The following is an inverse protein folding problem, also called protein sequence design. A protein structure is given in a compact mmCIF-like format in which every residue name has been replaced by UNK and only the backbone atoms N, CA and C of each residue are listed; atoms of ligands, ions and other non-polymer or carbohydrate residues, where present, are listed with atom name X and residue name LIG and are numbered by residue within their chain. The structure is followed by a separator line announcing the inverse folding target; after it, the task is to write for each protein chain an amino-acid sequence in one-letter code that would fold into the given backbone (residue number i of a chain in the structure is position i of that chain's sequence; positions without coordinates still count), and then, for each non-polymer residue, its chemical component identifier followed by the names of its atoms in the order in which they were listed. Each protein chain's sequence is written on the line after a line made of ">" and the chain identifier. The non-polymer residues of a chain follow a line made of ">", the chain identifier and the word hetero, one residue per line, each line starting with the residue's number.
data_IF_974827227044
#
_entry.id   IF_974827227044
#
_cell.length_a   1.000
_cell.length_b   1.000
_cell.length_c   1.000
_cell.angle_alpha   90.00
_cell.angle_beta   90.00
_cell.angle_gamma   90.00
#
_symmetry.space_group_name_H-M   'P 1'
#
loop_
_entity.id
_entity.type
_entity.pdbx_description
1 polymer ?
#
# COMPACT_ATOMS: atom_id res chain seq x y z
N UNK A 1 -35.96 16.24 41.75
CA UNK A 1 -34.55 15.37 41.33
C UNK A 1 -34.28 16.00 40.07
N UNK A 2 -32.80 16.54 40.23
CA UNK A 2 -32.34 17.31 38.89
C UNK A 2 -31.48 15.57 38.30
N UNK A 3 -31.76 15.86 36.98
CA UNK A 3 -30.64 14.72 36.23
C UNK A 3 -29.72 14.97 36.65
N UNK A 4 -28.78 14.10 37.06
CA UNK A 4 -27.34 13.73 37.32
C UNK A 4 -26.87 14.10 35.99
N UNK A 5 -25.93 14.95 35.15
CA UNK A 5 -25.33 15.13 34.33
C UNK A 5 -24.43 13.61 33.52
N UNK A 6 -24.85 13.30 32.40
CA UNK A 6 -24.56 12.71 31.55
C UNK A 6 -22.97 12.46 31.52
N UNK A 7 -22.71 10.84 32.23
CA UNK A 7 -21.11 10.78 32.03
C UNK A 7 -20.66 10.93 30.71
N UNK A 8 -19.34 11.26 30.80
CA UNK A 8 -18.61 11.29 29.42
C UNK A 8 -18.43 10.01 28.83
N UNK A 9 -19.01 9.89 27.58
CA UNK A 9 -19.65 9.41 26.72
C UNK A 9 -18.21 8.94 26.00
N UNK A 10 -17.38 7.75 25.79
CA UNK A 10 -16.50 8.23 24.57
C UNK A 10 -16.37 7.56 23.26
N UNK A 11 -16.01 8.41 22.38
CA UNK A 11 -16.24 8.74 21.47
C UNK A 11 -16.19 6.90 19.97
N UNK A 12 -17.32 6.85 19.53
CA UNK A 12 -17.11 5.51 18.42
C UNK A 12 -15.30 5.62 17.79
N UNK A 13 -14.92 4.70 17.01
CA UNK A 13 -13.75 5.14 16.38
C UNK A 13 -13.92 6.12 15.52
N UNK A 14 -12.43 6.80 15.41
CA UNK A 14 -12.36 7.92 14.80
C UNK A 14 -13.15 8.94 15.54
N UNK A 15 -14.02 9.01 16.69
CA UNK A 15 -15.09 9.87 17.10
C UNK A 15 -14.37 10.68 18.22
N UNK A 16 -14.68 11.52 18.23
CA UNK A 16 -14.56 12.06 19.63
C UNK A 16 -15.11 11.64 20.89
N UNK A 17 -14.73 11.99 22.02
CA UNK A 17 -15.33 11.56 23.35
C UNK A 17 -16.75 12.95 23.43
N UNK A 18 -17.32 12.85 24.21
CA UNK A 18 -18.30 14.13 24.82
C UNK A 18 -17.57 14.46 26.27
N UNK A 19 -18.16 15.25 27.04
CA UNK A 19 -17.91 15.67 28.43
C UNK A 19 -18.95 16.15 29.10
N UNK A 20 -20.21 15.68 28.75
CA UNK A 20 -21.26 15.74 29.32
C UNK A 20 -22.28 17.22 29.65
N UNK A 21 -21.64 18.11 28.83
CA UNK A 21 -22.01 19.19 28.33
C UNK A 21 -22.05 19.14 26.71
N UNK A 22 -21.08 18.33 25.81
CA UNK A 22 -21.52 18.72 24.54
C UNK A 22 -20.91 17.22 23.88
N UNK A 23 -21.69 16.39 22.81
CA UNK A 23 -21.45 15.20 22.46
C UNK A 23 -19.62 15.84 21.81
N UNK A 24 -19.44 14.56 21.56
CA UNK A 24 -18.22 14.08 20.84
C UNK A 24 -18.29 14.69 19.23
N UNK A 25 -17.35 14.86 18.39
CA UNK A 25 -16.76 15.51 16.97
C UNK A 25 -17.53 13.92 15.88
N UNK A 26 -18.11 13.69 15.09
CA UNK A 26 -17.91 12.69 14.35
C UNK A 26 -17.16 12.73 13.66
N UNK A 27 -16.33 10.87 12.84
CA UNK A 27 -15.29 10.75 12.43
C UNK A 27 -15.48 11.01 10.88
N UNK A 28 -14.55 11.46 10.06
CA UNK A 28 -14.52 11.36 8.79
C UNK A 28 -13.47 10.23 7.97
N UNK A 29 -14.12 9.86 7.50
CA UNK A 29 -13.82 8.76 6.92
C UNK A 29 -14.18 7.68 5.48
N UNK A 30 -12.41 8.47 4.70
CA UNK A 30 -12.70 7.93 3.13
C UNK A 30 -13.58 8.77 2.58
N UNK A 31 -12.47 9.98 1.79
CA UNK A 31 -13.16 10.99 0.90
C UNK A 31 -13.97 10.63 -0.38
N UNK A 32 -13.42 9.69 -0.74
CA UNK A 32 -13.82 9.07 -1.86
C UNK A 32 -14.65 7.50 -1.60
N UNK A 33 -14.12 6.80 -1.27
CA UNK A 33 -14.31 5.76 -0.75
C UNK A 33 -14.41 4.99 0.52
N UNK A 34 -15.60 4.57 1.54
CA UNK A 34 -15.71 3.97 2.67
C UNK A 34 -16.08 2.45 2.41
N UNK A 35 -15.15 1.42 2.69
CA UNK A 35 -15.49 -0.17 2.65
C UNK A 35 -15.21 -0.39 4.18
N UNK A 36 -16.52 -0.94 4.36
CA UNK A 36 -16.46 -1.61 6.01
C UNK A 36 -16.58 -3.14 5.83
N UNK A 37 -17.01 -3.52 4.60
CA UNK A 37 -16.73 -5.35 4.82
C UNK A 37 -16.84 -5.87 2.94
N UNK A 38 -16.42 -6.66 2.96
CA UNK A 38 -16.45 -6.94 1.23
C UNK A 38 -15.41 -7.18 0.39
N UNK A 39 -15.31 -7.32 -0.43
CA UNK A 39 -13.89 -7.10 -1.83
C UNK A 39 -13.87 -5.63 -2.39
N UNK A 40 -13.20 -5.20 -2.31
CA UNK A 40 -12.94 -3.97 -3.33
C UNK A 40 -11.55 -4.45 -4.26
N UNK A 41 -12.00 -3.98 -5.53
CA UNK A 41 -11.14 -4.45 -6.56
C UNK A 41 -11.09 -3.34 -7.37
N UNK A 42 -9.66 -2.46 -7.64
CA UNK A 42 -9.72 -1.18 -7.91
C UNK A 42 -8.69 -1.03 -9.17
N UNK A 43 -9.13 -1.21 -10.32
CA UNK A 43 -8.42 -1.20 -11.92
C UNK A 43 -8.26 -0.01 -12.48
N UNK A 44 -6.91 0.57 -12.46
CA UNK A 44 -7.07 2.04 -13.83
C UNK A 44 -7.79 3.11 -13.08
N UNK A 45 -7.90 3.60 -11.56
CA UNK A 45 -9.09 4.34 -10.70
C UNK A 45 -8.03 5.62 -10.73
N UNK A 46 -8.17 7.30 -10.49
CA UNK A 46 -8.10 8.16 -10.49
C UNK A 46 -8.55 8.86 -9.38
N UNK A 47 -7.87 8.50 -7.87
CA UNK A 47 -8.20 9.76 -6.62
C UNK A 47 -7.74 10.85 -6.79
N UNK A 48 -8.54 11.81 -6.89
CA UNK A 48 -8.09 13.74 -7.43
C UNK A 48 -8.06 14.60 -6.30
N UNK A 49 -8.25 14.81 -5.76
CA UNK A 49 -8.36 16.08 -4.76
C UNK A 49 -9.33 15.28 -3.78
N UNK A 50 -9.43 14.32 -3.12
CA UNK A 50 -10.67 13.94 -2.14
C UNK A 50 -9.68 14.37 -0.89
N UNK A 51 -10.94 14.62 -0.31
CA UNK A 51 -10.73 15.06 1.16
C UNK A 51 -11.69 14.73 2.20
N UNK A 52 -11.04 14.12 3.21
CA UNK A 52 -12.00 13.62 4.82
C UNK A 52 -11.62 14.81 5.78
N UNK A 53 -12.15 14.88 6.54
CA UNK A 53 -12.54 16.42 7.73
C UNK A 53 -13.08 15.93 8.97
N UNK A 54 -12.25 15.72 10.14
CA UNK A 54 -12.80 15.79 11.41
C UNK A 54 -14.06 15.89 12.01
N UNK A 55 -14.97 15.67 12.35
CA UNK A 55 -16.44 16.64 12.83
C UNK A 55 -16.17 17.26 13.52
N UNK A 56 -16.25 18.92 13.54
CA UNK A 56 -16.16 19.91 14.78
C UNK A 56 -16.44 19.47 16.41
N UNK A 57 -16.43 19.11 17.27
CA UNK A 57 -16.97 19.61 18.59
C UNK A 57 -16.06 20.34 19.27
N UNK A 58 -16.80 20.47 20.27
CA UNK A 58 -16.70 21.82 22.00
C UNK A 58 -16.04 20.70 23.14
N UNK A 59 -16.39 19.43 22.85
CA UNK A 59 -15.90 18.81 23.70
C UNK A 59 -14.36 17.87 23.18
N UNK A 60 -14.47 16.82 22.22
CA UNK A 60 -13.52 16.40 21.57
C UNK A 60 -13.71 16.16 19.86
N UNK A 61 -12.59 17.08 19.20
CA UNK A 61 -12.90 16.64 17.56
C UNK A 61 -13.42 15.14 17.31
N UNK A 62 -13.70 14.84 15.99
CA UNK A 62 -13.57 13.29 15.54
C UNK A 62 -12.22 13.51 14.69
N UNK A 63 -11.74 12.73 14.28
CA UNK A 63 -10.28 12.31 13.43
C UNK A 63 -10.85 12.16 11.87
N UNK A 64 -9.98 12.39 11.27
CA UNK A 64 -10.16 12.35 9.55
C UNK A 64 -8.73 11.56 8.94
N UNK A 65 -9.75 10.15 8.46
CA UNK A 65 -8.61 9.34 7.76
C UNK A 65 -8.80 8.94 6.40
N UNK A 66 -7.52 8.35 5.59
CA UNK A 66 -7.87 7.96 4.25
C UNK A 66 -8.47 8.79 3.33
N UNK A 67 -7.94 10.44 2.59
CA UNK A 67 -8.40 10.83 2.24
C UNK A 67 -8.92 10.48 0.66
N UNK A 68 -8.73 9.31 0.56
CA UNK A 68 -9.58 8.67 -1.02
C UNK A 68 -9.99 7.43 -0.19
N UNK A 69 -9.42 6.40 0.30
CA UNK A 69 -10.20 5.52 0.38
C UNK A 69 -9.87 5.20 2.15
N UNK A 70 -10.79 5.12 2.29
CA UNK A 70 -11.05 4.39 4.10
C UNK A 70 -11.23 3.10 3.96
N UNK A 71 -10.77 2.06 4.56
CA UNK A 71 -10.89 0.68 4.80
C UNK A 71 -10.65 0.13 6.33
N UNK A 72 -11.70 -0.89 6.64
CA UNK A 72 -11.85 -0.74 8.31
C UNK A 72 -11.11 -1.78 8.77
N UNK A 73 -10.11 -1.61 10.13
CA UNK A 73 -9.47 -2.50 9.99
C UNK A 73 -9.32 -3.14 11.73
N UNK A 74 -8.55 -4.43 11.75
CA UNK A 74 -8.48 -4.78 13.11
C UNK A 74 -8.64 -3.68 14.77
N UNK A 75 -7.52 -2.90 14.26
CA UNK A 75 -7.63 -1.79 15.47
C UNK A 75 -8.85 -0.92 15.19
N UNK A 76 -9.52 -0.63 14.08
CA UNK A 76 -10.94 0.01 14.15
C UNK A 76 -11.93 -0.67 14.25
N UNK A 77 -11.62 -1.84 14.53
CA UNK A 77 -12.40 -3.31 15.56
C UNK A 77 -12.73 -3.27 16.71
N UNK A 78 -11.37 -2.95 17.48
CA UNK A 78 -10.52 -3.04 18.99
C UNK A 78 -11.62 -1.88 19.56
N UNK A 79 -11.85 -0.40 19.02
CA UNK A 79 -12.43 0.73 19.55
C UNK A 79 -14.01 1.28 18.96
N UNK A 80 -14.49 0.52 19.96
CA UNK A 80 -15.78 0.65 19.45
C UNK A 80 -16.72 1.42 20.54
N UNK A 81 -15.92 1.95 21.68
CA UNK A 81 -16.44 2.38 23.06
C UNK A 81 -17.61 1.41 23.68
N UNK A 82 -17.54 0.28 23.67
CA UNK A 82 -18.50 -0.92 24.44
C UNK A 82 -19.67 -1.04 23.26
N UNK A 83 -20.10 -0.64 22.14
CA UNK A 83 -20.68 -0.85 21.34
C UNK A 83 -20.29 -1.08 19.97
N UNK A 84 -20.54 -2.43 19.69
CA UNK A 84 -20.33 -3.12 18.43
C UNK A 84 -21.40 -2.91 17.11
N UNK A 85 -22.35 -1.69 17.13
CA UNK A 85 -23.18 -2.15 16.30
C UNK A 85 -22.77 -1.22 15.54
N UNK A 86 -23.08 -2.01 14.08
CA UNK A 86 -22.81 -0.95 13.01
C UNK A 86 -21.04 -1.33 12.30
N UNK A 87 -20.55 -2.36 13.51
CA UNK A 87 -19.26 -3.12 12.70
C UNK A 87 -19.32 -4.31 12.37
N UNK A 88 -18.78 -4.61 11.17
CA UNK A 88 -18.49 -6.02 10.38
C UNK A 88 -17.65 -6.91 11.63
N UNK A 89 -18.00 -8.02 11.63
CA UNK A 89 -17.20 -9.38 11.81
C UNK A 89 -16.45 -10.04 10.81
N UNK A 90 -16.58 -9.52 9.57
CA UNK A 90 -15.14 -9.88 8.24
C UNK A 90 -14.72 -8.75 8.02
N UNK A 91 -13.26 -8.32 8.22
CA UNK A 91 -12.74 -7.17 7.47
C UNK A 91 -12.95 -7.39 6.32
N UNK A 92 -12.81 -5.99 5.40
CA UNK A 92 -12.86 -6.25 4.30
C UNK A 92 -11.14 -6.21 3.54
N UNK A 93 -11.49 -6.71 2.31
CA UNK A 93 -10.40 -6.90 1.56
C UNK A 93 -10.12 -5.68 0.04
N UNK A 94 -9.04 -5.04 0.09
CA UNK A 94 -9.19 -3.93 -0.96
C UNK A 94 -7.66 -4.27 -1.83
N UNK A 95 -8.32 -4.38 -2.76
CA UNK A 95 -7.15 -4.87 -4.13
C UNK A 95 -6.84 -4.16 -4.91
N UNK A 96 -6.08 -3.74 -5.73
CA UNK A 96 -6.10 -3.45 -6.89
C UNK A 96 -4.62 -2.78 -7.69
N UNK A 97 -4.75 -2.41 -8.58
CA UNK A 97 -3.45 -2.18 -9.71
C UNK A 97 -3.46 -0.68 -10.57
N UNK A 98 -2.90 -0.17 -11.31
CA UNK A 98 -2.73 0.93 -11.73
C UNK A 98 -3.61 2.65 -11.29
N UNK A 99 -3.28 2.57 -10.09
CA UNK A 99 -4.40 3.27 -9.42
C UNK A 99 -3.55 4.36 -9.09
N UNK A 100 -4.21 5.83 -9.49
CA UNK A 100 -3.30 7.06 -9.05
C UNK A 100 -3.76 8.04 -8.05
N UNK A 101 -3.58 8.19 -7.33
CA UNK A 101 -3.04 9.30 -6.34
C UNK A 101 -2.60 10.62 -6.44
N UNK A 102 -3.65 11.53 -7.03
CA UNK A 102 -3.11 13.30 -6.59
C UNK A 102 -3.97 13.93 -6.03
N UNK A 103 -3.42 14.45 -4.84
CA UNK A 103 -3.64 15.82 -4.11
C UNK A 103 -4.79 15.48 -3.11
N UNK A 104 -4.96 14.41 -2.67
CA UNK A 104 -5.86 14.01 -1.57
C UNK A 104 -5.35 14.29 0.21
N UNK A 105 -6.19 14.42 0.67
CA UNK A 105 -5.94 15.03 2.43
C UNK A 105 -7.05 14.50 3.20
N UNK A 106 -6.06 14.10 4.44
CA UNK A 106 -6.61 13.32 5.97
C UNK A 106 -6.24 14.35 6.96
N UNK A 107 -6.84 15.16 7.46
CA UNK A 107 -6.58 15.97 8.70
C UNK A 107 -5.79 15.16 9.53
N UNK A 108 -5.92 13.81 9.90
CA UNK A 108 -5.06 12.76 10.63
C UNK A 108 -4.65 11.89 10.23
N UNK A 109 -4.38 11.87 8.63
CA UNK A 109 -3.18 11.30 8.44
C UNK A 109 -2.23 11.00 9.18
N UNK A 110 -1.60 9.62 9.17
CA UNK A 110 -0.35 9.77 10.15
C UNK A 110 0.69 9.63 9.32
N UNK A 111 1.11 10.23 7.84
CA UNK A 111 2.04 10.51 7.38
C UNK A 111 1.70 11.27 6.35
N UNK A 112 2.50 12.28 5.57
CA UNK A 112 2.25 12.63 4.57
C UNK A 112 2.31 12.18 3.47
N UNK A 113 3.53 11.20 3.18
CA UNK A 113 4.14 10.28 2.31
C UNK A 113 4.10 9.19 2.25
N UNK A 114 3.40 8.61 1.29
CA UNK A 114 2.71 7.25 0.98
C UNK A 114 3.86 5.90 1.83
N UNK A 115 4.80 6.25 1.50
CA UNK A 115 6.12 5.61 1.49
C UNK A 115 6.42 5.38 3.24
N UNK A 116 6.57 6.38 3.91
CA UNK A 116 6.72 6.25 5.46
C UNK A 116 5.45 5.45 6.09
N UNK A 117 4.23 5.59 5.78
CA UNK A 117 3.07 4.53 5.82
C UNK A 117 2.04 4.37 4.95
N UNK A 118 2.14 2.99 4.37
CA UNK A 118 1.65 2.38 3.47
C UNK A 118 0.27 2.39 3.72
N UNK A 119 -0.44 2.28 4.79
CA UNK A 119 -1.40 2.09 5.36
C UNK A 119 -2.27 2.94 6.18
N UNK A 120 -1.77 4.21 6.09
CA UNK A 120 -2.23 5.05 6.96
C UNK A 120 -1.87 6.58 6.49
N UNK A 121 -1.90 7.06 5.34
CA UNK A 121 -1.51 8.36 4.60
C UNK A 121 -2.92 9.36 4.05
N UNK A 122 -2.46 10.24 3.72
CA UNK A 122 -3.23 11.28 2.95
C UNK A 122 -4.33 10.28 1.94
N UNK A 123 -3.45 9.70 1.18
CA UNK A 123 -4.50 8.88 0.26
C UNK A 123 -5.35 7.53 0.60
N UNK A 124 -4.91 6.77 1.42
CA UNK A 124 -5.66 5.49 2.20
C UNK A 124 -5.27 5.29 3.61
N UNK A 125 -6.24 4.66 4.31
CA UNK A 125 -6.11 3.97 5.73
C UNK A 125 -6.47 2.66 5.39
N UNK A 126 -6.27 1.82 5.82
CA UNK A 126 -6.40 -0.01 5.83
C UNK A 126 -6.54 -0.24 4.85
N UNK A 127 -5.94 0.16 3.57
CA UNK A 127 -5.47 -0.52 2.78
C UNK A 127 -4.06 -0.21 2.04
N UNK A 128 -3.21 -1.00 1.30
CA UNK A 128 -2.06 -0.54 1.30
C UNK A 128 -2.15 0.28 -0.24
N UNK A 129 -1.38 1.32 0.04
CA UNK A 129 -1.16 2.18 -0.92
C UNK A 129 -0.19 1.42 -2.36
N UNK A 130 0.78 1.11 -1.46
CA UNK A 130 1.88 -0.26 -2.85
C UNK A 130 1.36 -1.04 -3.45
N UNK A 131 0.27 -1.51 -2.65
CA UNK A 131 -0.30 -3.15 -3.45
C UNK A 131 -1.46 -2.42 -4.67
N UNK A 132 -2.31 -1.00 -4.00
CA UNK A 132 -3.21 -0.85 -4.95
C UNK A 132 -2.88 0.11 -6.26
N UNK A 133 -1.13 0.61 -6.07
CA UNK A 133 -0.82 1.53 -7.59
C UNK A 133 -0.05 0.47 -8.00
N UNK A 134 0.52 -0.89 -7.41
CA UNK A 134 1.22 -1.71 -8.33
C UNK A 134 0.76 -1.38 -10.02
N UNK A 135 2.03 -1.02 -10.66
CA UNK A 135 1.38 -2.19 -12.40
C UNK A 135 0.18 -3.17 -12.37
N UNK A 136 -0.57 -3.12 -13.31
CA UNK A 136 -1.27 -3.97 -13.50
C UNK A 136 -0.01 -5.01 -13.91
N UNK A 137 -0.25 -6.36 -13.79
CA UNK A 137 0.07 -7.37 -14.68
C UNK A 137 -0.35 -7.38 -15.87
N UNK A 138 0.29 -6.96 -16.82
CA UNK A 138 -0.63 -7.37 -18.38
C UNK A 138 -0.79 -8.62 -18.84
N UNK A 139 0.14 -9.59 -18.04
CA UNK A 139 0.02 -11.03 -18.21
C UNK A 139 1.08 -11.37 -19.58
N UNK A 140 2.58 -10.59 -19.33
CA UNK A 140 3.54 -10.86 -20.10
C UNK A 140 4.07 -10.65 -19.18
N UNK A 141 4.23 -11.65 -18.40
CA UNK A 141 5.11 -12.58 -17.49
C UNK A 141 5.72 -13.10 -17.71
N UNK A 142 6.98 -12.74 -18.93
CA UNK A 142 7.83 -14.36 -19.11
C UNK A 142 8.59 -14.41 -18.01
N UNK A 143 8.80 -15.82 -17.87
CA UNK A 143 9.71 -16.30 -17.19
C UNK A 143 11.28 -15.48 -17.84
N UNK A 144 11.51 -15.28 -16.38
CA UNK A 144 13.36 -14.83 -16.19
C UNK A 144 14.18 -15.64 -16.08
N UNK A 145 14.17 -16.46 -17.03
CA UNK A 145 15.48 -17.53 -17.33
C UNK A 145 16.75 -17.27 -16.54
N UNK A 146 17.02 -17.92 -15.54
CA UNK A 146 18.57 -17.71 -15.28
C UNK A 146 19.17 -16.73 -16.41
N UNK A 147 19.68 -15.67 -16.36
CA UNK A 147 21.02 -15.07 -17.17
C UNK A 147 22.01 -16.36 -16.82
N UNK A 148 22.75 -17.20 -17.35
CA UNK A 148 23.63 -18.20 -17.02
C UNK A 148 24.47 -17.29 -17.90
N UNK A 149 25.51 -16.57 -17.03
CA UNK A 149 26.26 -15.48 -18.10
C UNK A 149 27.38 -16.62 -18.70
N UNK A 150 26.84 -16.32 -20.30
CA UNK A 150 27.93 -16.37 -21.03
C UNK A 150 29.49 -16.64 -20.68
N UNK A 151 29.76 -17.62 -20.86
CA UNK A 151 31.05 -17.61 -20.38
C UNK A 151 31.73 -17.43 -22.02
N UNK A 152 32.27 -16.19 -21.89
CA UNK A 152 33.04 -15.63 -23.18
C UNK A 152 34.30 -16.53 -23.03
N UNK A 153 34.77 -17.40 -23.91
CA UNK A 153 36.06 -18.26 -23.74
C UNK A 153 37.22 -17.28 -24.22
N UNK A 154 38.06 -16.58 -22.57
CA UNK A 154 38.89 -16.04 -22.78
C UNK A 154 39.76 -16.03 -24.19
N UNK A 155 40.29 -14.95 -24.56
CA UNK A 155 41.28 -14.99 -25.53
C UNK A 155 42.55 -16.26 -25.84
N UNK A 156 42.67 -16.50 -24.31
CA UNK A 156 43.82 -17.56 -24.13
C UNK A 156 43.36 -19.46 -24.15
N UNK A 157 42.00 -19.66 -24.41
CA UNK A 157 41.50 -20.72 -25.43
C UNK A 157 41.93 -20.81 -26.67
N UNK A 158 41.58 -19.81 -27.93
CA UNK A 158 42.01 -19.71 -29.30
C UNK A 158 43.48 -19.44 -29.19
N UNK A 159 43.97 -18.99 -28.13
CA UNK A 159 45.89 -18.74 -28.49
C UNK A 159 46.38 -20.17 -27.96
N UNK A 160 45.98 -21.21 -27.18
CA UNK A 160 46.76 -22.58 -27.55
C UNK A 160 46.54 -23.27 -28.38
N UNK A 161 44.94 -22.99 -29.46
CA UNK A 161 44.38 -24.09 -30.62
C UNK A 161 45.53 -23.43 -31.55
N UNK A 162 45.47 -22.28 -32.02
CA UNK A 162 46.51 -21.56 -32.73
C UNK A 162 48.10 -21.92 -32.58
N UNK A 163 48.58 -22.12 -31.50
CA UNK A 163 50.20 -22.28 -30.87
C UNK A 163 50.23 -24.07 -31.52
N UNK A 164 49.06 -24.92 -31.04
CA UNK A 164 49.26 -26.50 -31.48
C UNK A 164 49.18 -26.65 -33.18
N UNK A 165 48.37 -25.87 -33.71
CA UNK A 165 48.83 -25.87 -35.60
C UNK A 165 50.12 -25.61 -35.91
N UNK A 166 50.87 -24.84 -35.40
CA UNK A 166 52.17 -24.18 -35.83
C UNK A 166 52.83 -24.98 -35.67
N UNK A 167 52.97 -26.23 -34.94
CA UNK A 167 54.14 -26.75 -34.49
C UNK A 167 53.90 -28.06 -35.53
N UNK A 168 53.09 -28.67 -35.58
CA UNK A 168 52.36 -29.77 -36.87
C UNK A 168 52.96 -29.54 -38.20
N UNK A 169 52.99 -28.23 -38.58
CA UNK A 169 53.48 -28.20 -40.03
C UNK A 169 55.10 -27.96 -40.34
N UNK A 170 55.91 -27.71 -39.03
CA UNK A 170 57.49 -27.78 -38.86
C UNK A 170 57.56 -29.10 -38.65
N UNK A 171 57.42 -29.78 -38.15
CA UNK A 171 57.50 -31.36 -38.06
C UNK A 171 57.61 -32.06 -39.42
N UNK A 172 56.67 -31.80 -39.89
CA UNK A 172 56.22 -32.46 -41.35
C UNK A 172 57.00 -32.17 -42.40
N UNK A 173 57.97 -31.02 -42.47
CA UNK A 173 58.63 -30.31 -43.47
C UNK A 173 60.29 -30.92 -43.05
N UNK A 174 60.21 -31.53 -42.54
CA UNK A 174 61.59 -32.17 -41.57
C UNK A 174 61.37 -33.22 -42.33
N UNK A 175 60.95 -34.09 -42.89
CA UNK A 175 60.70 -35.80 -43.10
C UNK A 175 60.88 -36.22 -44.88
N UNK A 176 60.57 -34.89 -45.60
CA UNK A 176 60.82 -34.84 -47.21
C UNK A 176 62.03 -34.00 -47.62
N UNK A 177 63.44 -34.68 -46.91
CA UNK A 177 64.66 -34.51 -47.34
C UNK A 177 65.31 -35.31 -47.35
#
# INVERSE_FOLDING_TARGET
>A
MFPTKAAAANGGYGGGSGNGLYGGGGAGLGGAIFIRQGTLNLSTVQFKGNTTQGGFSFATAGQAKGGAVFAITAASLANHNGSSQGLPVTLPTVTGCGNAFENNSADDAAAPDPAQNDTDNPDTFGASWAEVTATCDDGINLPILPVVPAEIPTLSNWALALLASCFGWLVWWRRRG
#
